data_IF_902453813015
#
_entry.id   IF_902453813015
#
_cell.length_a   1.000
_cell.length_b   1.000
_cell.length_c   1.000
_cell.angle_alpha   90.00
_cell.angle_beta   90.00
_cell.angle_gamma   90.00
#
_symmetry.space_group_name_H-M   'P 1'
#
loop_
_entity.id
_entity.type
_entity.pdbx_description
1 polymer ?
#
# COMPACT_ATOMS: atom_id res chain seq x y z
N UNK A 1 32.24 -42.88 14.46
CA UNK A 1 31.90 -41.87 13.97
C UNK A 1 31.08 -41.25 12.60
N UNK A 2 30.12 -41.16 12.92
CA UNK A 2 28.92 -40.37 11.56
C UNK A 2 29.59 -38.77 11.17
N UNK A 3 29.76 -38.85 10.25
CA UNK A 3 30.31 -37.81 9.61
C UNK A 3 28.66 -36.95 9.27
N UNK A 4 28.63 -35.85 10.46
CA UNK A 4 27.39 -35.31 10.37
C UNK A 4 27.51 -34.15 8.29
N UNK A 5 27.15 -34.54 7.52
CA UNK A 5 26.91 -33.90 6.46
C UNK A 5 25.91 -32.58 6.70
N UNK A 6 26.68 -31.87 6.79
CA UNK A 6 25.98 -30.20 6.54
C UNK A 6 25.02 -30.00 5.11
N UNK A 7 24.16 -30.41 5.16
CA UNK A 7 23.12 -29.81 3.91
C UNK A 7 23.35 -28.09 3.61
N UNK A 8 23.87 -27.75 2.55
CA UNK A 8 24.21 -26.30 2.31
C UNK A 8 22.53 -26.04 2.68
N UNK A 9 22.29 -25.13 3.49
CA UNK A 9 20.84 -24.29 3.07
C UNK A 9 21.11 -23.57 2.08
N UNK A 10 20.21 -23.74 1.11
CA UNK A 10 20.27 -22.86 -0.14
C UNK A 10 19.43 -21.37 0.54
N UNK A 11 20.40 -20.51 0.50
CA UNK A 11 19.96 -19.24 0.30
C UNK A 11 19.17 -18.75 -0.75
N UNK A 12 17.41 -19.26 -0.88
CA UNK A 12 16.49 -18.56 -1.69
C UNK A 12 16.33 -17.48 -1.21
N UNK A 13 17.53 -16.42 -1.54
CA UNK A 13 16.77 -15.25 -1.52
C UNK A 13 15.45 -14.92 -2.36
N UNK A 14 14.31 -15.32 -1.17
CA UNK A 14 13.31 -15.12 -1.56
C UNK A 14 13.00 -13.28 -1.31
N UNK A 15 12.64 -13.10 -2.72
CA UNK A 15 12.14 -11.81 -2.95
C UNK A 15 10.81 -11.10 -2.14
N UNK A 16 11.88 -10.46 -1.10
CA UNK A 16 10.71 -9.58 -0.28
C UNK A 16 9.38 -8.98 -0.34
N UNK A 17 9.42 -8.91 -1.94
CA UNK A 17 7.81 -7.85 -2.23
C UNK A 17 6.93 -9.00 -2.15
N UNK A 18 5.61 -8.51 -1.49
CA UNK A 18 4.23 -9.61 -1.47
C UNK A 18 4.07 -9.39 -2.96
N UNK A 19 2.73 -10.72 -3.21
CA UNK A 19 2.46 -9.77 -4.41
C UNK A 19 1.43 -8.69 -4.43
N UNK A 20 1.21 -7.63 -3.48
CA UNK A 20 0.41 -6.73 -3.88
C UNK A 20 1.27 -5.88 -4.01
N UNK A 21 2.69 -5.71 -3.70
CA UNK A 21 3.99 -4.80 -3.93
C UNK A 21 4.49 -5.11 -5.63
N UNK A 22 4.36 -6.47 -6.27
CA UNK A 22 4.69 -6.64 -7.37
C UNK A 22 3.10 -6.19 -8.10
N UNK A 23 2.10 -6.20 -7.76
CA UNK A 23 0.84 -5.80 -8.85
C UNK A 23 0.63 -4.28 -8.94
N UNK A 24 1.27 -3.32 -8.16
CA UNK A 24 0.99 -1.90 -8.15
C UNK A 24 1.98 -1.11 -8.70
N UNK A 25 3.50 -2.57 -8.66
CA UNK A 25 4.89 -1.93 -9.51
C UNK A 25 4.15 -2.20 -10.89
N UNK A 26 3.64 -3.37 -11.32
CA UNK A 26 3.42 -3.45 -12.69
C UNK A 26 2.04 -2.65 -13.02
N UNK A 27 1.23 -1.94 -12.32
CA UNK A 27 0.07 -0.97 -12.85
C UNK A 27 0.78 0.53 -13.09
N UNK A 28 1.93 0.83 -12.31
CA UNK A 28 2.72 2.11 -12.60
C UNK A 28 2.60 2.94 -14.10
N UNK A 29 2.91 2.09 -14.69
CA UNK A 29 2.71 2.78 -16.28
C UNK A 29 1.48 3.05 -16.75
N UNK A 30 0.44 2.30 -16.63
CA UNK A 30 -0.97 2.74 -16.40
C UNK A 30 -1.69 3.71 -16.14
N UNK A 31 -0.64 4.00 -14.68
CA UNK A 31 -0.91 5.46 -14.47
C UNK A 31 -0.23 6.82 -14.81
N UNK A 32 0.84 6.35 -15.34
CA UNK A 32 1.68 7.48 -16.04
C UNK A 32 1.57 8.27 -17.01
N UNK A 33 0.44 6.89 -18.29
CA UNK A 33 0.15 6.88 -19.85
C UNK A 33 -1.69 7.22 -19.24
N UNK A 34 -1.94 7.41 -18.08
CA UNK A 34 -3.07 8.03 -18.16
C UNK A 34 -4.41 6.15 -18.32
N UNK A 35 -3.74 5.24 -18.70
CA UNK A 35 -5.04 4.03 -19.09
C UNK A 35 -5.73 3.67 -17.76
N UNK A 36 -5.05 4.09 -16.57
CA UNK A 36 -5.18 4.14 -15.42
C UNK A 36 -5.40 5.10 -14.50
N UNK A 37 -6.95 5.37 -14.00
CA UNK A 37 -7.35 6.89 -13.36
C UNK A 37 -7.03 6.41 -11.89
N UNK A 38 -6.37 7.11 -11.20
CA UNK A 38 -6.76 7.39 -9.74
C UNK A 38 -7.97 7.86 -9.37
N UNK A 39 -8.55 7.05 -8.37
CA UNK A 39 -10.08 7.94 -7.67
C UNK A 39 -9.55 9.35 -7.36
N UNK A 40 -10.84 10.19 -7.74
CA UNK A 40 -10.38 11.19 -7.50
C UNK A 40 -10.91 11.84 -5.82
N UNK A 41 -9.62 12.57 -5.29
CA UNK A 41 -9.69 13.11 -3.62
C UNK A 41 -10.44 14.30 -3.90
N UNK A 42 -11.30 14.27 -3.05
CA UNK A 42 -12.50 15.95 -2.98
C UNK A 42 -11.51 16.59 -1.91
N UNK A 43 -11.87 17.50 -2.44
CA UNK A 43 -11.25 18.88 -1.31
C UNK A 43 -11.96 18.46 0.13
N UNK A 44 -13.05 18.10 0.10
CA UNK A 44 -13.26 18.26 1.74
C UNK A 44 -12.67 16.66 2.08
N UNK A 45 -12.58 15.88 1.35
CA UNK A 45 -11.50 14.59 2.11
C UNK A 45 -10.06 14.93 2.09
N UNK A 46 -9.71 16.30 1.97
CA UNK A 46 -8.34 16.06 3.10
C UNK A 46 -8.46 16.84 4.19
N UNK A 47 -7.85 15.77 5.47
CA UNK A 47 -8.07 16.31 6.67
C UNK A 47 -6.46 16.22 7.27
N UNK A 48 -6.40 17.74 8.14
CA UNK A 48 -5.38 17.72 9.12
C UNK A 48 -5.60 16.12 10.06
N UNK A 49 -3.90 15.99 9.78
CA UNK A 49 -3.66 14.50 10.90
C UNK A 49 -4.02 14.54 12.31
N UNK A 50 -3.81 16.11 12.87
CA UNK A 50 -4.42 16.17 14.36
C UNK A 50 -6.41 15.80 14.38
N UNK A 51 -6.71 15.95 13.16
CA UNK A 51 -8.34 15.36 13.18
C UNK A 51 -8.67 14.22 12.59
N UNK A 52 -7.90 13.10 12.80
CA UNK A 52 -7.73 11.85 11.94
C UNK A 52 -8.55 11.45 13.09
N UNK A 53 -8.67 11.38 14.10
CA UNK A 53 -9.55 10.49 15.14
C UNK A 53 -11.18 11.03 14.37
N UNK A 54 -11.70 11.77 14.33
CA UNK A 54 -12.78 12.63 13.62
C UNK A 54 -13.11 12.54 12.30
N UNK A 55 -12.53 12.48 11.94
CA UNK A 55 -12.14 12.19 10.00
C UNK A 55 -12.01 10.20 9.83
N UNK A 56 -11.68 9.57 10.72
CA UNK A 56 -12.47 7.92 10.52
C UNK A 56 -13.46 7.65 11.20
N UNK A 57 -13.97 8.67 12.12
CA UNK A 57 -15.19 8.37 12.69
C UNK A 57 -16.44 9.03 11.39
N UNK A 58 -16.54 9.98 10.61
CA UNK A 58 -17.10 10.55 9.50
C UNK A 58 -17.00 9.21 8.58
N UNK A 59 -15.92 8.86 8.22
CA UNK A 59 -15.39 7.66 7.23
C UNK A 59 -16.78 6.63 7.16
N UNK A 60 -16.53 5.71 8.84
CA UNK A 60 -17.49 4.89 8.80
C UNK A 60 -18.87 5.23 8.68
N UNK A 61 -19.46 5.99 8.22
CA UNK A 61 -20.96 6.19 7.58
C UNK A 61 -20.94 6.86 6.43
N UNK A 62 -19.93 7.25 5.80
CA UNK A 62 -19.76 7.70 4.37
C UNK A 62 -18.81 6.75 3.64
N UNK A 63 -19.70 5.86 2.36
CA UNK A 63 -19.08 4.47 2.31
C UNK A 63 -18.06 5.30 0.52
N UNK A 64 -18.13 6.35 0.79
CA UNK A 64 -17.88 6.74 -1.01
C UNK A 64 -16.37 8.04 -0.32
N UNK A 65 -16.42 8.74 0.62
CA UNK A 65 -15.18 9.41 1.11
C UNK A 65 -13.72 8.71 1.04
N UNK A 66 -12.63 8.98 0.15
CA UNK A 66 -11.32 8.72 0.17
C UNK A 66 -10.57 9.70 1.28
N UNK A 67 -10.51 9.60 2.53
CA UNK A 67 -9.90 10.59 3.18
C UNK A 67 -8.56 10.49 3.01
N UNK A 68 -7.80 11.99 2.69
CA UNK A 68 -6.10 11.52 3.06
C UNK A 68 -6.02 12.59 4.18
N UNK A 69 -4.81 11.93 4.85
CA UNK A 69 -4.46 12.93 6.07
C UNK A 69 -3.36 13.72 5.69
N UNK A 70 -3.04 14.75 6.04
CA UNK A 70 -2.48 15.74 5.90
C UNK A 70 -1.80 16.27 7.33
N UNK A 71 -0.29 16.61 6.85
CA UNK A 71 0.84 15.97 8.05
C UNK A 71 1.83 17.66 7.61
N UNK A 72 0.84 18.34 7.46
CA UNK A 72 1.54 19.74 7.24
C UNK A 72 0.98 20.67 8.05
#
# INVERSE_FOLDING_TARGET
MRQSSRVPRNSHQVNRDSDSAVILRTALPGFANGDLKPFPILPHAICPFADARAACRAMIGSLCDRIVFDLR
#
